data_IF_728063463141
#
_entry.id   IF_728063463141
#
_cell.length_a   1.000
_cell.length_b   1.000
_cell.length_c   1.000
_cell.angle_alpha   90.00
_cell.angle_beta   90.00
_cell.angle_gamma   90.00
#
_symmetry.space_group_name_H-M   'P 1'
#
loop_
_entity.id
_entity.type
_entity.pdbx_description
1 polymer ?
#
# COMPACT_ATOMS: atom_id res chain seq x y z
N UNK A 1 -12.28 14.02 -0.39
CA UNK A 1 -12.99 13.58 -1.56
C UNK A 1 -13.39 12.54 -0.33
N UNK A 2 -14.72 12.32 -0.63
CA UNK A 2 -15.24 10.97 -0.34
C UNK A 2 -14.89 9.23 -1.22
N UNK A 3 -14.42 9.02 -0.17
CA UNK A 3 -13.94 7.21 -1.40
C UNK A 3 -15.23 6.68 -0.76
N UNK A 4 -15.25 5.29 -1.69
CA UNK A 4 -16.30 4.19 -1.39
C UNK A 4 -15.65 2.72 -0.85
N UNK A 5 -16.27 2.04 0.27
CA UNK A 5 -15.39 1.07 0.66
C UNK A 5 -16.46 -0.60 -0.13
N UNK A 6 -15.95 -1.02 -0.42
CA UNK A 6 -16.29 -2.67 -0.50
C UNK A 6 -17.24 -3.34 0.50
N UNK A 7 -18.63 -3.89 -0.39
CA UNK A 7 -19.35 -4.06 1.16
C UNK A 7 -18.60 -5.25 2.10
N UNK A 8 -17.72 -6.17 2.13
CA UNK A 8 -17.19 -6.66 2.79
C UNK A 8 -16.07 -6.32 3.55
N UNK A 9 -15.70 -5.14 3.30
CA UNK A 9 -14.32 -3.95 4.29
C UNK A 9 -15.20 -3.39 5.13
N UNK A 10 -16.71 -3.14 4.80
CA UNK A 10 -17.46 -2.58 6.07
C UNK A 10 -16.59 -2.50 7.55
N UNK A 11 -16.09 -3.13 7.96
CA UNK A 11 -15.37 -3.97 9.24
C UNK A 11 -14.21 -2.66 9.49
N UNK A 12 -13.46 -2.17 8.51
CA UNK A 12 -12.41 -1.28 8.34
C UNK A 12 -12.87 -0.18 8.37
N UNK A 13 -13.89 0.64 8.80
CA UNK A 13 -14.79 2.03 8.91
C UNK A 13 -14.97 2.38 10.10
N UNK A 14 -14.83 1.20 10.84
CA UNK A 14 -15.16 1.66 12.59
C UNK A 14 -13.91 2.76 12.93
N UNK A 15 -14.14 3.17 13.90
CA UNK A 15 -12.99 4.67 14.58
C UNK A 15 -11.65 4.18 14.57
N UNK A 16 -10.79 4.56 14.67
CA UNK A 16 -9.23 3.84 14.40
C UNK A 16 -8.91 3.31 16.24
N UNK A 17 -9.50 4.04 16.99
CA UNK A 17 -8.97 3.56 18.32
C UNK A 17 -10.03 2.25 18.73
N UNK A 18 -10.84 2.32 18.03
CA UNK A 18 -11.59 0.67 18.61
C UNK A 18 -11.09 -0.17 17.69
N UNK A 19 -10.63 -0.05 16.59
CA UNK A 19 -9.88 -0.96 16.02
C UNK A 19 -8.65 -1.19 16.11
N UNK A 20 -7.97 -0.36 16.98
CA UNK A 20 -6.93 -0.60 17.78
C UNK A 20 -6.92 -1.05 19.05
N UNK A 21 -8.27 -1.03 19.90
CA UNK A 21 -8.64 -1.29 21.00
C UNK A 21 -8.57 -2.93 20.81
N UNK A 22 -9.42 -3.35 19.95
CA UNK A 22 -9.80 -4.52 19.37
C UNK A 22 -8.47 -5.63 19.03
N UNK A 23 -7.61 -5.10 19.29
CA UNK A 23 -6.26 -5.87 18.73
C UNK A 23 -4.84 -5.64 19.84
N UNK A 24 -5.36 -5.83 21.21
CA UNK A 24 -4.54 -5.43 22.09
C UNK A 24 -2.94 -6.19 21.96
N UNK A 25 -2.72 -6.95 20.80
CA UNK A 25 -1.62 -8.05 20.67
C UNK A 25 -0.59 -6.93 19.46
N UNK A 26 -0.85 -5.47 19.50
CA UNK A 26 -0.40 -5.33 18.52
C UNK A 26 0.14 -3.65 19.02
N UNK A 27 0.79 -2.81 19.09
CA UNK A 27 1.60 -1.53 19.59
C UNK A 27 1.25 -0.36 18.57
N UNK A 28 0.97 -1.12 17.33
CA UNK A 28 1.08 -0.12 15.90
C UNK A 28 0.98 -0.32 15.19
N UNK A 29 -0.31 -0.06 13.96
CA UNK A 29 -0.50 -0.13 12.84
C UNK A 29 0.00 0.60 11.66
N UNK A 30 -0.13 -0.27 10.63
CA UNK A 30 0.35 0.58 8.80
C UNK A 30 -0.52 0.34 8.33
N UNK A 31 -0.37 0.66 7.22
CA UNK A 31 -1.56 0.39 5.86
C UNK A 31 -0.65 0.50 4.95
N UNK A 32 -1.05 -0.35 3.59
CA UNK A 32 -0.54 -0.06 2.29
C UNK A 32 -1.75 -0.17 1.44
N UNK A 33 -0.98 0.46 0.02
CA UNK A 33 -2.41 0.31 -1.24
C UNK A 33 -1.44 -0.80 -2.28
N UNK A 34 -2.06 -1.14 -3.04
CA UNK A 34 -1.63 -1.75 -4.45
C UNK A 34 -2.86 -0.71 -5.41
N UNK A 35 -2.28 0.14 -6.06
CA UNK A 35 -2.75 0.31 -7.49
C UNK A 35 -2.70 -0.16 -8.74
N UNK A 36 -3.67 -0.21 -9.24
CA UNK A 36 -3.51 -0.71 -10.86
C UNK A 36 -3.91 -0.04 -11.55
N UNK A 37 -3.48 -0.26 -13.02
CA UNK A 37 -3.74 0.69 -14.19
C UNK A 37 -3.25 -0.64 -15.39
N UNK A 38 -4.36 -1.36 -16.18
CA UNK A 38 -4.43 -1.76 -16.90
C UNK A 38 -4.13 -3.75 -16.65
N UNK A 39 -2.99 -3.92 -16.50
CA UNK A 39 -1.74 -4.99 -16.04
C UNK A 39 -0.48 -4.67 -15.64
N UNK A 40 -0.64 -2.92 -14.94
CA UNK A 40 0.71 -3.14 -14.14
C UNK A 40 0.27 -2.25 -12.38
N UNK A 41 0.86 -2.64 -11.95
CA UNK A 41 0.96 -2.38 -10.47
C UNK A 41 1.70 -0.79 -9.91
N UNK A 42 1.44 0.37 -9.15
CA UNK A 42 2.57 0.89 -8.61
C UNK A 42 3.22 1.02 -7.89
N UNK A 43 4.32 1.10 -8.08
CA UNK A 43 5.53 0.80 -7.06
C UNK A 43 6.23 1.99 -7.10
N UNK A 44 6.27 2.40 -5.56
CA UNK A 44 7.37 3.08 -5.46
C UNK A 44 8.53 2.89 -5.02
N UNK A 45 9.34 3.38 -4.92
CA UNK A 45 11.13 3.28 -4.51
C UNK A 45 12.06 4.24 -3.79
N UNK A 46 11.82 3.39 -2.64
CA UNK A 46 12.00 4.21 -1.36
C UNK A 46 13.64 4.96 -1.48
N UNK A 47 13.91 6.19 -0.86
CA UNK A 47 14.54 6.93 -0.90
C UNK A 47 15.97 6.58 -0.26
N UNK A 48 17.27 6.73 -0.87
CA UNK A 48 18.98 6.53 -0.65
C UNK A 48 18.93 6.70 1.14
N UNK A 49 17.96 7.92 1.54
CA UNK A 49 18.38 8.72 2.79
C UNK A 49 16.99 8.08 3.58
N UNK A 50 16.42 7.04 3.17
CA UNK A 50 15.65 6.53 4.55
C UNK A 50 15.53 5.13 4.93
N UNK A 51 15.00 4.57 5.36
CA UNK A 51 15.16 3.19 6.26
C UNK A 51 15.28 2.23 4.86
N UNK A 52 15.47 1.19 4.50
CA UNK A 52 15.44 -0.04 3.96
C UNK A 52 15.71 1.02 2.85
N UNK A 53 16.67 1.19 1.94
CA UNK A 53 17.32 2.22 0.84
C UNK A 53 17.11 1.50 -0.58
N UNK A 54 16.43 2.02 -1.17
CA UNK A 54 15.76 1.54 -2.61
C UNK A 54 15.35 0.24 -3.09
N UNK A 55 14.65 0.24 -1.73
CA UNK A 55 13.81 -1.06 -1.92
C UNK A 55 11.98 -0.36 -3.01
N UNK A 56 11.25 -1.31 -3.29
CA UNK A 56 10.03 -1.09 -3.89
C UNK A 56 9.47 -1.28 -3.25
N UNK A 57 8.22 -0.69 -3.09
CA UNK A 57 7.02 -0.99 -2.17
C UNK A 57 5.45 -0.45 -2.77
N UNK A 58 4.31 -0.59 -2.45
CA UNK A 58 3.05 0.10 -2.76
C UNK A 58 3.14 1.21 -2.26
N UNK A 59 2.01 2.56 -2.33
CA UNK A 59 2.38 3.24 -1.10
C UNK A 59 2.27 3.08 0.08
N UNK A 60 2.36 3.56 1.33
CA UNK A 60 1.95 3.32 2.56
C UNK A 60 2.70 3.38 3.53
N UNK A 61 2.03 3.62 4.74
CA UNK A 61 3.15 4.03 6.15
C UNK A 61 2.13 3.79 7.33
N UNK A 62 2.54 4.68 8.45
CA UNK A 62 1.92 4.38 9.34
C UNK A 62 0.71 4.86 9.96
N UNK A 63 -0.22 4.28 10.33
CA UNK A 63 -1.54 4.97 10.89
C UNK A 63 -1.38 6.01 12.10
N UNK A 64 -2.39 6.79 12.13
CA UNK A 64 -1.88 8.55 12.75
C UNK A 64 -2.97 8.22 13.54
N UNK A 65 -3.34 8.33 14.95
CA UNK A 65 -4.35 8.05 15.45
C UNK A 65 -4.94 9.53 15.69
N UNK A 66 -4.09 10.93 15.36
CA UNK A 66 -4.99 11.90 15.25
C UNK A 66 -5.08 12.87 13.90
N UNK A 67 -4.74 11.92 12.93
CA UNK A 67 -5.15 12.32 11.59
C UNK A 67 -6.31 11.18 10.62
N UNK A 68 -5.97 10.50 11.16
CA UNK A 68 -6.71 9.04 10.72
C UNK A 68 -8.09 8.58 11.33
N UNK A 69 -9.50 8.96 11.10
CA UNK A 69 -10.28 8.83 11.80
C UNK A 69 -11.02 7.18 11.74
N UNK A 70 -10.08 6.00 10.88
CA UNK A 70 -10.18 5.03 10.42
C UNK A 70 -8.95 4.48 10.08
N UNK A 71 -8.85 3.23 9.91
CA UNK A 71 -7.72 2.60 9.22
C UNK A 71 -7.84 2.80 7.86
N UNK A 72 -9.14 2.99 7.26
CA UNK A 72 -9.09 3.42 5.62
C UNK A 72 -8.57 4.69 5.53
N UNK A 73 -8.72 5.78 6.01
CA UNK A 73 -8.22 6.73 6.04
C UNK A 73 -6.72 7.22 6.43
N UNK A 74 -6.11 6.34 6.88
CA UNK A 74 -4.60 5.95 6.83
C UNK A 74 -4.35 5.85 5.06
N UNK A 75 -5.26 4.60 4.73
CA UNK A 75 -4.47 4.28 3.22
C UNK A 75 -4.60 5.48 2.20
N UNK A 76 -5.79 6.08 2.67
CA UNK A 76 -6.09 7.43 1.52
C UNK A 76 -5.19 8.49 1.47
N UNK A 77 -5.03 9.13 3.40
CA UNK A 77 -3.44 10.17 3.31
C UNK A 77 -2.63 9.49 2.59
N UNK A 78 -1.40 8.34 3.10
CA UNK A 78 -0.32 7.55 2.49
C UNK A 78 -0.90 7.62 1.29
N UNK A 79 -1.45 7.47 0.13
CA UNK A 79 -1.44 7.40 -1.00
C UNK A 79 -1.62 8.77 -2.00
N UNK A 80 -2.09 9.83 -0.89
CA UNK A 80 -2.18 11.44 -1.32
C UNK A 80 -1.06 11.75 -1.27
N UNK A 81 0.01 11.26 0.04
CA UNK A 81 0.68 11.63 0.78
C UNK A 81 2.31 11.36 -0.23
N UNK A 82 2.23 10.44 -0.71
CA UNK A 82 3.57 9.54 -1.56
C UNK A 82 3.57 9.89 -2.78
N UNK A 83 1.91 9.93 -3.51
CA UNK A 83 1.90 9.67 -4.93
C UNK A 83 1.33 10.70 -5.77
N UNK A 84 0.47 11.53 -4.35
CA UNK A 84 0.19 12.47 -5.25
C UNK A 84 -1.79 12.02 -5.59
N UNK A 85 -1.92 11.14 -5.59
CA UNK A 85 -3.14 10.36 -5.90
C UNK A 85 -4.31 10.20 -5.24
N UNK A 86 -5.34 10.54 -5.49
CA UNK A 86 -7.10 10.41 -4.61
C UNK A 86 -7.62 8.88 -4.76
N UNK A 87 -7.40 8.86 -3.74
CA UNK A 87 -8.45 7.55 -3.36
C UNK A 87 -9.66 7.59 -3.80
N UNK A 88 -10.60 6.89 -4.42
CA UNK A 88 -11.73 6.53 -4.92
C UNK A 88 -12.97 5.30 -4.50
N UNK A 89 -11.90 4.10 -4.43
CA UNK A 89 -12.70 3.33 -3.70
C UNK A 89 -11.69 2.24 -2.94
N UNK A 90 -11.88 1.63 -1.87
CA UNK A 90 -10.98 0.51 -1.52
C UNK A 90 -12.18 -0.89 -1.88
N UNK A 91 -11.08 -1.84 -2.61
CA UNK A 91 -12.02 -2.64 -3.16
C UNK A 91 -11.36 -3.84 -2.10
N UNK A 92 -10.25 -4.34 -2.13
CA UNK A 92 -10.10 -5.75 -1.08
C UNK A 92 -8.78 -5.79 -0.41
N UNK A 93 -8.88 -6.40 0.83
CA UNK A 93 -8.09 -6.62 1.64
C UNK A 93 -6.85 -7.67 1.04
N UNK A 94 -5.82 -7.04 0.93
CA UNK A 94 -4.68 -8.18 0.24
C UNK A 94 -4.08 -9.22 1.20
N UNK A 95 -3.58 -8.48 2.23
CA UNK A 95 -2.27 -8.67 3.14
C UNK A 95 -2.82 -8.39 4.73
N UNK A 96 -2.48 -9.29 5.91
CA UNK A 96 -2.04 -8.69 6.93
C UNK A 96 -0.66 -9.06 7.37
N UNK A 97 0.35 -8.32 7.29
CA UNK A 97 2.13 -8.33 7.66
C UNK A 97 1.54 -8.05 8.94
N UNK A 98 2.49 -9.14 9.96
CA UNK A 98 2.90 -8.56 11.36
C UNK A 98 4.14 -9.13 11.66
N UNK A 99 4.90 -7.89 12.65
CA UNK A 99 6.17 -8.02 12.68
C UNK A 99 6.61 -7.59 14.34
N UNK A 100 7.84 -7.53 14.69
CA UNK A 100 8.33 -7.05 15.71
C UNK A 100 9.59 -6.09 15.21
N UNK A 101 9.34 -4.65 15.52
CA UNK A 101 10.33 -3.62 15.06
C UNK A 101 11.26 -3.05 16.68
N UNK A 102 12.15 -3.36 16.66
CA UNK A 102 12.79 -3.36 18.43
C UNK A 102 13.45 -2.05 18.19
N UNK A 103 12.76 -0.81 19.26
CA UNK A 103 13.45 0.90 19.12
C UNK A 103 14.88 0.89 19.50
N UNK A 104 15.07 1.86 18.78
CA UNK A 104 16.42 2.43 19.22
C UNK A 104 16.29 2.88 20.88
N UNK A 105 15.20 2.83 21.69
CA UNK A 105 15.67 3.23 22.99
C UNK A 105 15.35 2.60 23.90
N UNK A 106 15.47 0.84 23.24
CA UNK A 106 15.28 -0.59 23.87
C UNK A 106 13.80 -0.90 23.84
N UNK A 107 13.19 -1.52 23.70
CA UNK A 107 11.96 -1.95 24.03
C UNK A 107 11.53 -2.68 22.44
N UNK A 108 10.58 -3.25 22.33
CA UNK A 108 9.79 -4.12 21.05
C UNK A 108 8.17 -3.46 20.99
N UNK A 109 8.36 -3.51 19.81
CA UNK A 109 7.00 -2.55 19.47
C UNK A 109 6.58 -4.03 18.29
N UNK A 110 4.98 -4.37 18.44
CA UNK A 110 4.51 -5.69 17.45
C UNK A 110 3.45 -4.48 16.80
N UNK A 111 3.73 -4.72 15.24
CA UNK A 111 3.29 -3.90 14.36
C UNK A 111 2.23 -4.65 13.46
N UNK A 112 1.13 -4.76 12.85
CA UNK A 112 0.32 -4.86 11.98
C UNK A 112 0.26 -4.00 10.87
N UNK A 113 0.52 -4.92 9.37
CA UNK A 113 0.16 -3.71 8.42
C UNK A 113 -0.53 -4.50 7.79
N UNK A 114 -1.81 -3.64 7.12
CA UNK A 114 -3.38 -4.04 6.15
C UNK A 114 -2.67 -3.39 5.13
N UNK A 115 -2.43 -4.30 4.12
CA UNK A 115 -2.50 -3.60 2.73
C UNK A 115 -3.37 -3.98 1.66
N UNK A 116 -4.16 -2.78 0.89
CA UNK A 116 -5.46 -2.97 0.17
C UNK A 116 -5.34 -2.89 -1.26
N UNK A 117 -6.17 -3.19 -2.26
CA UNK A 117 -6.21 -2.92 -3.45
C UNK A 117 -7.21 -1.27 -2.77
N UNK A 118 -6.64 -0.83 -3.93
CA UNK A 118 -7.61 0.45 -4.42
C UNK A 118 -7.72 1.32 -5.68
N UNK A 119 -8.70 2.01 -5.73
CA UNK A 119 -8.97 2.86 -7.38
C UNK A 119 -8.70 4.17 -6.31
N UNK A 120 -7.85 5.15 -8.02
CA UNK A 120 -7.45 6.19 -8.00
C UNK A 120 -8.28 7.22 -8.78
N UNK A 121 -8.92 8.36 -8.03
CA UNK A 121 -9.51 8.99 -9.94
C UNK A 121 -8.23 9.37 -11.10
N UNK A 122 -7.27 9.54 -10.72
CA UNK A 122 -6.41 9.97 -12.06
C UNK A 122 -6.33 8.54 -12.78
N UNK A 123 -6.74 7.49 -12.38
CA UNK A 123 -6.05 6.03 -12.91
C UNK A 123 -7.67 6.00 -14.01
N UNK A 124 -8.47 7.07 -14.39
CA UNK A 124 -9.89 7.11 -14.77
C UNK A 124 -10.22 8.42 -15.76
N UNK A 125 -10.43 8.15 -16.61
CA UNK A 125 -11.06 9.70 -17.48
C UNK A 125 -12.45 10.06 -17.34
N UNK A 126 -13.14 11.19 -17.53
CA UNK A 126 -13.98 10.93 -17.51
C UNK A 126 -15.79 10.51 -17.55
N UNK A 127 -15.13 9.94 -18.86
CA UNK A 127 -16.41 8.39 -19.30
C UNK A 127 -16.30 7.45 -18.26
N UNK A 128 -15.14 7.29 -16.71
CA UNK A 128 -15.10 6.40 -16.16
C UNK A 128 -13.72 5.08 -16.68
N UNK A 129 -13.55 5.07 -17.97
CA UNK A 129 -12.13 4.42 -19.02
C UNK A 129 -11.26 4.49 -18.37
N UNK A 130 -10.50 3.20 -17.76
CA UNK A 130 -9.22 2.95 -17.20
C UNK A 130 -7.83 3.58 -18.34
N UNK A 131 -7.38 4.89 -18.05
CA UNK A 131 -6.13 5.28 -18.13
C UNK A 131 -4.65 4.66 -18.50
N UNK A 132 -4.04 4.82 -19.57
CA UNK A 132 -2.63 3.79 -19.70
C UNK A 132 -1.82 4.22 -18.62
N UNK A 133 -0.77 3.54 -17.71
CA UNK A 133 -0.24 3.92 -16.58
C UNK A 133 0.73 4.87 -17.25
N UNK A 134 1.50 5.69 -18.07
CA UNK A 134 2.07 6.83 -18.67
C UNK A 134 1.29 8.14 -19.07
N UNK A 135 -0.23 7.49 -18.70
CA UNK A 135 -0.97 9.29 -18.32
C UNK A 135 -1.43 9.37 -17.58
N UNK A 136 -0.79 8.65 -15.88
CA UNK A 136 -1.58 9.04 -14.71
C UNK A 136 0.01 9.84 -14.11
N UNK A 137 -0.20 11.32 -13.17
CA UNK A 137 0.19 12.03 -12.70
C UNK A 137 1.01 11.42 -11.33
N UNK A 138 1.61 10.97 -11.35
CA UNK A 138 2.51 10.44 -10.20
C UNK A 138 3.26 11.31 -9.64
N UNK A 139 2.78 11.55 -8.18
CA UNK A 139 3.68 12.59 -7.66
C UNK A 139 4.41 12.29 -6.48
N UNK A 140 5.87 12.38 -6.28
CA UNK A 140 6.63 11.58 -5.12
C UNK A 140 6.77 12.46 -3.81
N UNK A 141 6.71 12.14 -2.85
CA UNK A 141 7.06 12.45 -2.11
C UNK A 141 8.45 12.55 -1.66
N UNK A 142 9.45 13.33 -2.14
CA UNK A 142 10.66 13.55 -2.21
C UNK A 142 12.18 13.25 -1.37
N UNK A 143 10.91 13.34 -0.37
CA UNK A 143 12.05 12.92 1.28
C UNK A 143 12.20 11.58 1.57
N UNK A 144 10.95 10.89 0.99
CA UNK A 144 10.58 9.23 1.48
C UNK A 144 11.07 8.51 -0.08
N UNK A 145 10.80 9.23 -1.11
CA UNK A 145 10.64 8.60 -2.01
C UNK A 145 11.39 9.21 -3.18
N UNK A 146 12.05 8.22 -4.55
CA UNK A 146 13.12 8.61 -5.22
C UNK A 146 13.19 8.21 -6.69
N UNK A 147 11.94 7.39 -6.71
CA UNK A 147 11.51 6.83 -8.26
C UNK A 147 10.17 5.98 -8.01
N UNK A 148 9.34 6.19 -9.61
CA UNK A 148 8.55 5.21 -9.34
C UNK A 148 8.27 4.32 -10.29
N UNK A 149 7.54 3.10 -10.61
CA UNK A 149 7.54 2.31 -11.86
C UNK A 149 6.20 1.51 -11.85
N UNK A 150 5.44 1.66 -13.37
CA UNK A 150 4.51 0.35 -13.32
C UNK A 150 4.95 -0.56 -13.68
N UNK A 151 4.71 -2.23 -12.77
CA UNK A 151 5.50 -3.09 -12.51
C UNK A 151 4.22 -4.35 -13.55
N UNK A 152 4.33 -5.12 -14.23
CA UNK A 152 3.68 -6.14 -14.44
C UNK A 152 3.60 -7.36 -13.53
N UNK A 153 2.81 -8.57 -13.69
CA UNK A 153 3.46 -9.36 -12.27
C UNK A 153 4.55 -10.25 -12.47
N UNK A 154 4.42 -10.49 -14.04
CA UNK A 154 5.86 -11.09 -14.46
C UNK A 154 7.24 -10.41 -14.24
N UNK A 155 7.13 -9.17 -13.87
CA UNK A 155 8.32 -8.17 -13.80
C UNK A 155 8.57 -8.65 -12.19
N UNK A 156 7.67 -8.25 -11.21
CA UNK A 156 7.17 -8.64 -9.89
C UNK A 156 7.36 -10.16 -9.90
N UNK A 157 7.20 -10.88 -10.32
CA UNK A 157 7.60 -12.49 -10.01
C UNK A 157 8.93 -12.68 -9.84
N UNK A 158 9.57 -11.94 -11.27
CA UNK A 158 11.09 -12.42 -11.27
C UNK A 158 12.20 -11.80 -10.81
N UNK A 159 11.23 -10.67 -10.25
CA UNK A 159 12.25 -9.86 -8.81
C UNK A 159 11.93 -10.48 -7.88
N UNK A 160 11.07 -11.58 -7.31
CA UNK A 160 11.06 -12.04 -6.35
C UNK A 160 11.96 -13.26 -5.82
N UNK A 161 12.16 -13.93 -7.61
CA UNK A 161 12.66 -15.06 -7.51
C UNK A 161 14.31 -15.01 -7.88
N UNK A 162 14.35 -14.04 -8.36
CA UNK A 162 15.98 -13.31 -8.54
C UNK A 162 16.52 -11.94 -8.44
N UNK A 163 15.62 -11.42 -7.54
CA UNK A 163 16.02 -10.02 -7.14
C UNK A 163 16.49 -9.30 -7.89
N UNK A 164 16.21 -8.86 -9.18
CA UNK A 164 16.15 -8.52 -10.83
C UNK A 164 16.32 -6.99 -10.33
N UNK A 165 15.13 -6.73 -11.20
CA UNK A 165 14.54 -5.35 -11.37
C UNK A 165 14.32 -4.92 -10.06
N UNK A 166 13.14 -5.13 -9.36
CA UNK A 166 13.00 -4.91 -7.78
C UNK A 166 13.25 -4.83 -6.69
N UNK A 167 13.99 -4.27 -6.13
CA UNK A 167 14.52 -4.70 -5.46
C UNK A 167 13.35 -4.76 -3.62
N UNK A 168 13.32 -5.88 -3.13
CA UNK A 168 11.73 -5.93 -2.10
C UNK A 168 12.87 -5.81 -0.91
N UNK A 169 12.00 -5.42 0.14
CA UNK A 169 12.41 -5.65 1.69
C UNK A 169 12.17 -6.94 2.33
N UNK A 170 13.60 -6.97 2.86
CA UNK A 170 13.63 -8.94 3.50
C UNK A 170 12.51 -9.41 3.93
N UNK A 171 12.09 -10.40 3.53
CA UNK A 171 11.38 -11.52 4.30
C UNK A 171 11.01 -11.08 5.78
N UNK A 172 12.21 -10.75 6.74
CA UNK A 172 11.86 -10.89 8.09
C UNK A 172 10.69 -9.70 8.78
N UNK A 173 11.13 -8.58 7.47
CA UNK A 173 10.02 -7.18 7.76
C UNK A 173 9.05 -7.08 7.03
N UNK A 174 8.96 -7.86 6.03
CA UNK A 174 7.14 -8.11 4.99
C UNK A 174 7.12 -8.93 4.03
N UNK A 175 6.54 -9.21 3.82
CA UNK A 175 6.57 -10.24 2.48
C UNK A 175 6.11 -9.39 1.18
N UNK A 176 6.58 -7.85 1.06
CA UNK A 176 5.93 -7.11 -0.16
C UNK A 176 6.07 -7.46 -1.63
N UNK A 177 7.22 -8.40 -1.97
CA UNK A 177 6.80 -9.22 -3.04
C UNK A 177 5.37 -10.36 -3.40
N UNK A 178 5.30 -11.34 -2.61
CA UNK A 178 4.49 -12.65 -2.34
C UNK A 178 3.28 -11.18 -2.21
N UNK A 179 3.11 -10.41 -1.84
CA UNK A 179 1.73 -9.71 -1.29
C UNK A 179 1.34 -8.91 -2.55
N UNK A 180 2.47 -8.26 -3.27
CA UNK A 180 2.26 -7.65 -4.80
C UNK A 180 1.47 -8.58 -5.80
N UNK A 181 2.29 -9.85 -5.44
CA UNK A 181 1.98 -11.37 -6.66
C UNK A 181 0.57 -11.35 -6.43
N UNK A 182 0.36 -11.38 -4.98
CA UNK A 182 -1.42 -11.81 -4.33
C UNK A 182 -2.19 -10.35 -4.81
N UNK A 183 -2.07 -9.21 -4.74
CA UNK A 183 -2.92 -8.27 -5.26
C UNK A 183 -3.16 -8.82 -6.72
N UNK A 184 -2.41 -8.65 -7.49
CA UNK A 184 -2.32 -9.64 -9.21
C UNK A 184 -3.41 -10.65 -9.22
N UNK A 185 -3.18 -12.02 -8.14
CA UNK A 185 -3.92 -12.76 -8.64
C UNK A 185 -5.80 -12.87 -7.87
N UNK A 186 -5.98 -11.66 -6.42
CA UNK A 186 -7.14 -11.01 -6.08
C UNK A 186 -7.96 -10.26 -7.37
N UNK A 187 -7.08 -9.57 -8.10
CA UNK A 187 -7.63 -8.29 -9.28
C UNK A 187 -8.01 -9.20 -9.84
N UNK A 188 -7.49 -10.46 -10.76
CA UNK A 188 -8.23 -11.52 -11.70
C UNK A 188 -9.29 -12.08 -11.06
N UNK A 189 -9.44 -12.30 -9.89
CA UNK A 189 -11.21 -12.69 -9.72
C UNK A 189 -12.27 -11.79 -9.38
N UNK A 190 -11.92 -10.29 -9.23
CA UNK A 190 -13.23 -9.81 -9.60
C UNK A 190 -12.97 -9.49 -10.98
N UNK A 191 -12.55 -9.62 -11.78
CA UNK A 191 -12.71 -8.96 -13.07
C UNK A 191 -13.75 -10.12 -13.69
N UNK A 192 -13.30 -11.45 -13.15
CA UNK A 192 -14.32 -12.59 -13.69
C UNK A 192 -15.92 -12.39 -13.40
#
# INVERSE_FOLDING_TARGET
>A
MSYSVAPHLKYFTIPFGNFADARPEFDAFAVGAYIFSGAHVLLLQRALTDSMPGCWEGPGGASEPQRDETLLDGVVREVLEESGLHVTRVVELVAVDCWEHHRRSGGKMRIAKYSFIVEVHEARNSLGEQLSPLAIPVQLAETEHHAFDWATEEEVQLSVESKDRYKFPLSLIGHQGPNILRAFELRRQDSE
#
